data_IF_599567380934
#
_entry.id   IF_599567380934
#
_cell.length_a   1.000
_cell.length_b   1.000
_cell.length_c   1.000
_cell.angle_alpha   90.00
_cell.angle_beta   90.00
_cell.angle_gamma   90.00
#
_symmetry.space_group_name_H-M   'P 1'
#
loop_
_entity.id
_entity.type
_entity.pdbx_description
1 polymer ?
#
# COMPACT_ATOMS: atom_id res chain seq x y z
N UNK A 1 9.89 20.44 4.33
CA UNK A 1 9.93 19.35 5.05
C UNK A 1 9.17 17.85 4.06
N UNK A 2 9.49 16.89 4.04
CA UNK A 2 9.30 15.48 3.24
C UNK A 2 8.59 14.74 4.22
N UNK A 3 7.67 14.42 4.18
CA UNK A 3 6.60 13.18 4.65
C UNK A 3 6.36 11.81 3.85
N UNK A 4 6.99 10.44 4.00
CA UNK A 4 6.88 9.63 3.17
C UNK A 4 6.27 8.59 4.30
N UNK A 5 5.10 7.66 3.95
CA UNK A 5 4.54 6.63 4.81
C UNK A 5 4.61 5.38 3.78
N UNK A 6 4.99 4.26 4.14
CA UNK A 6 3.87 3.12 3.39
C UNK A 6 2.81 2.75 4.04
N UNK A 7 1.38 2.71 3.94
CA UNK A 7 0.26 2.27 3.96
C UNK A 7 -0.68 1.18 3.65
N UNK A 8 -1.22 0.64 4.17
CA UNK A 8 -2.37 -0.45 3.15
C UNK A 8 -3.66 0.48 2.82
N UNK A 9 -4.01 0.57 1.57
CA UNK A 9 -4.88 1.10 0.80
C UNK A 9 -6.29 0.11 1.16
N UNK A 10 -7.72 0.83 0.85
CA UNK A 10 -8.89 0.36 0.83
C UNK A 10 -8.94 -0.94 -0.35
N UNK A 11 -8.45 -2.60 0.31
CA UNK A 11 -9.55 -3.56 -0.49
C UNK A 11 -10.47 -3.35 -1.71
N UNK A 12 -10.31 -4.04 -2.43
CA UNK A 12 -10.58 -3.81 -3.80
C UNK A 12 -11.37 -5.49 -3.90
N UNK A 13 -12.65 -5.81 -4.04
CA UNK A 13 -13.36 -6.92 -4.14
C UNK A 13 -13.65 -6.88 -5.86
N UNK A 14 -13.36 -7.92 -6.54
CA UNK A 14 -14.31 -8.29 -8.06
C UNK A 14 -14.14 -9.52 -8.19
N UNK A 15 -15.31 -10.47 -8.95
CA UNK A 15 -15.11 -11.80 -9.22
C UNK A 15 -14.37 -12.64 -8.54
N UNK A 16 -14.76 -12.17 -6.69
CA UNK A 16 -14.37 -12.84 -5.88
C UNK A 16 -12.92 -13.67 -5.98
N UNK A 17 -12.32 -12.64 -6.30
CA UNK A 17 -10.71 -11.95 -5.79
C UNK A 17 -10.79 -10.66 -4.89
N UNK A 18 -9.85 -10.53 -3.73
CA UNK A 18 -10.16 -9.45 -3.37
C UNK A 18 -8.03 -8.76 -3.45
N UNK A 19 -8.09 -7.76 -4.04
CA UNK A 19 -6.81 -7.20 -4.00
C UNK A 19 -6.35 -6.08 -2.79
N UNK A 20 -5.84 -6.15 -2.26
CA UNK A 20 -5.19 -4.94 -0.94
C UNK A 20 -4.01 -4.43 -1.75
N UNK A 21 -4.11 -3.35 -2.05
CA UNK A 21 -3.07 -2.65 -2.35
C UNK A 21 -1.78 -2.07 -1.05
N UNK A 22 -0.96 -1.83 -1.35
CA UNK A 22 0.08 -1.69 -0.65
C UNK A 22 0.35 -0.20 -1.15
N UNK A 23 0.72 1.03 -0.82
CA UNK A 23 0.83 2.30 -1.59
C UNK A 23 1.96 3.35 -0.77
N UNK A 24 2.95 3.91 -1.28
CA UNK A 24 3.43 5.13 -0.40
C UNK A 24 3.18 5.91 -0.99
N UNK A 25 2.86 6.93 -0.01
CA UNK A 25 2.37 8.28 -0.43
C UNK A 25 3.64 9.08 0.61
N UNK A 26 4.03 10.30 -0.75
CA UNK A 26 4.67 10.97 -0.32
C UNK A 26 4.03 12.44 -0.18
N UNK A 27 4.43 13.46 0.63
CA UNK A 27 4.19 14.73 0.82
C UNK A 27 5.06 15.73 1.21
N UNK A 28 5.17 16.49 -0.08
CA UNK A 28 6.36 17.53 -0.07
C UNK A 28 5.36 19.03 0.47
N UNK A 29 5.98 19.64 1.17
CA UNK A 29 5.41 20.80 1.66
C UNK A 29 7.06 21.97 1.53
N UNK A 30 6.74 22.76 0.79
CA UNK A 30 7.76 23.90 1.24
C UNK A 30 6.83 25.46 1.86
N UNK A 31 7.59 26.38 2.68
CA UNK A 31 7.14 27.25 3.15
C UNK A 31 7.90 28.39 2.78
N UNK A 32 7.15 29.32 1.72
CA UNK A 32 7.82 30.33 1.15
C UNK A 32 7.56 31.38 1.47
N UNK A 33 8.35 33.25 1.30
CA UNK A 33 7.65 34.35 1.88
C UNK A 33 6.57 34.72 0.99
N UNK A 34 5.79 33.84 0.20
CA UNK A 34 4.57 34.35 -0.34
C UNK A 34 3.86 33.35 -0.28
N UNK A 35 3.48 32.48 0.56
CA UNK A 35 2.63 31.49 0.96
C UNK A 35 3.52 29.88 1.44
N UNK A 36 2.67 28.63 1.67
CA UNK A 36 2.71 27.83 1.82
C UNK A 36 2.22 27.01 0.63
N UNK A 37 2.63 25.56 0.21
CA UNK A 37 2.56 24.97 -1.07
C UNK A 37 2.96 23.68 -0.84
N UNK A 38 2.41 22.41 -1.60
CA UNK A 38 2.05 21.27 -0.73
C UNK A 38 1.51 20.13 -2.04
N UNK A 39 2.58 19.41 -2.23
CA UNK A 39 2.43 18.53 -3.44
C UNK A 39 2.78 16.77 -2.70
N UNK A 40 1.48 16.19 -3.34
CA UNK A 40 1.10 14.66 -2.87
C UNK A 40 1.37 13.73 -3.85
N UNK A 41 2.12 12.85 -3.71
CA UNK A 41 2.51 11.31 -4.68
C UNK A 41 1.77 10.39 -3.98
N UNK A 42 0.82 9.41 -4.28
CA UNK A 42 0.51 8.28 -3.88
C UNK A 42 0.57 7.19 -5.32
N UNK A 43 1.41 6.25 -4.94
CA UNK A 43 1.83 5.19 -6.01
C UNK A 43 1.79 3.67 -5.22
N UNK A 44 1.32 2.61 -5.59
CA UNK A 44 1.33 1.06 -5.59
C UNK A 44 2.89 0.63 -5.23
N UNK A 45 3.38 -0.11 -4.32
CA UNK A 45 4.91 -0.62 -4.49
C UNK A 45 4.62 -2.24 -4.08
N UNK A 46 3.31 -2.86 -3.33
CA UNK A 46 3.13 -3.95 -3.61
C UNK A 46 1.89 -4.16 -3.53
N UNK A 47 0.85 -5.31 -3.53
CA UNK A 47 -0.27 -5.66 -3.56
C UNK A 47 -0.20 -7.48 -2.97
N UNK A 48 -1.14 -7.15 -2.31
CA UNK A 48 -1.97 -8.91 -1.89
C UNK A 48 -3.10 -8.88 -2.57
N UNK A 49 -3.40 -10.27 -3.22
CA UNK A 49 -3.92 -10.87 -4.03
C UNK A 49 -4.69 -12.26 -2.86
N UNK A 50 -5.89 -11.68 -2.66
CA UNK A 50 -6.90 -13.07 -1.91
C UNK A 50 -8.24 -13.58 -2.68
N UNK A 51 -7.87 -14.77 -2.69
CA UNK A 51 -8.38 -15.76 -3.70
C UNK A 51 -9.66 -16.80 -2.74
N UNK A 52 -10.31 -17.27 -3.25
CA UNK A 52 -10.62 -18.20 -2.34
C UNK A 52 -9.89 -19.32 -1.37
N UNK A 53 -8.83 -19.74 -2.41
CA UNK A 53 -7.62 -20.85 -2.35
C UNK A 53 -6.52 -20.23 -1.82
N UNK A 54 -5.99 -18.79 -1.93
CA UNK A 54 -4.84 -18.55 -1.39
C UNK A 54 -4.35 -16.81 -1.69
N UNK A 55 -3.44 -16.94 -0.59
CA UNK A 55 -3.24 -15.45 -0.54
C UNK A 55 -1.97 -15.39 -0.47
N UNK A 56 -1.43 -14.34 -1.82
CA UNK A 56 -0.45 -14.13 -2.71
C UNK A 56 0.09 -12.93 -2.48
N UNK A 57 1.13 -12.56 -2.31
CA UNK A 57 2.00 -11.04 -2.20
C UNK A 57 2.83 -10.52 -3.41
N UNK A 58 2.72 -9.24 -3.75
CA UNK A 58 3.20 -9.51 -5.07
C UNK A 58 4.05 -7.78 -5.03
N UNK A 59 5.10 -7.30 -5.41
CA UNK A 59 5.81 -6.30 -5.93
C UNK A 59 5.27 -5.53 -7.09
N UNK A 60 5.09 -4.08 -7.17
CA UNK A 60 4.42 -3.75 -8.76
C UNK A 60 5.05 -3.84 -9.81
N UNK A 61 6.35 -4.50 -9.56
CA UNK A 61 6.81 -5.19 -10.60
C UNK A 61 6.45 -6.67 -11.21
N UNK A 62 5.73 -7.41 -10.50
CA UNK A 62 4.95 -8.63 -10.63
C UNK A 62 5.38 -9.72 -10.10
N UNK A 63 6.55 -9.74 -9.35
CA UNK A 63 7.59 -10.30 -8.83
C UNK A 63 6.80 -11.10 -7.37
N UNK A 64 6.70 -12.21 -7.40
CA UNK A 64 5.57 -12.78 -5.76
C UNK A 64 6.76 -12.57 -4.99
N UNK A 65 6.18 -12.47 -3.82
CA UNK A 65 7.12 -12.20 -2.80
C UNK A 65 7.01 -12.36 -1.64
N UNK A 66 6.82 -13.46 -0.38
CA UNK A 66 6.71 -13.88 0.61
C UNK A 66 5.53 -13.25 1.42
N UNK A 67 4.49 -13.28 2.00
CA UNK A 67 3.58 -12.65 2.64
C UNK A 67 3.94 -12.27 3.97
N UNK A 68 4.52 -13.06 4.12
CA UNK A 68 5.29 -12.69 6.25
C UNK A 68 6.22 -11.55 5.53
N UNK A 69 7.63 -11.54 4.73
CA UNK A 69 7.88 -10.57 4.06
C UNK A 69 7.20 -9.23 4.28
N UNK A 70 6.30 -9.62 3.70
CA UNK A 70 5.70 -8.25 3.31
C UNK A 70 4.73 -7.35 4.68
N UNK A 71 4.39 -8.27 5.71
CA UNK A 71 3.97 -8.03 6.77
C UNK A 71 5.14 -7.46 7.62
N UNK A 72 5.69 -7.77 7.76
CA UNK A 72 7.35 -7.28 8.69
C UNK A 72 7.38 -6.08 8.17
N UNK A 73 6.99 -5.60 6.59
CA UNK A 73 7.49 -4.26 6.25
C UNK A 73 6.36 -3.69 6.78
N UNK A 74 4.83 -3.96 6.42
CA UNK A 74 3.69 -3.31 6.57
C UNK A 74 2.70 -4.10 7.47
N UNK A 75 2.53 -3.72 8.70
CA UNK A 75 2.37 -4.92 9.75
C UNK A 75 0.78 -4.37 9.91
N UNK A 76 -0.17 -3.28 9.63
CA UNK A 76 -1.12 -2.89 9.03
C UNK A 76 -1.82 -4.11 8.12
N UNK A 77 -1.53 -4.87 7.45
CA UNK A 77 -2.18 -5.82 6.05
C UNK A 77 -2.21 -7.03 7.26
N UNK A 78 -2.00 -7.23 8.13
CA UNK A 78 -2.42 -8.23 9.01
C UNK A 78 -3.89 -8.38 9.38
N UNK A 79 -4.03 -7.27 9.97
CA UNK A 79 -5.08 -6.44 10.51
C UNK A 79 -6.11 -6.52 9.67
N UNK A 80 -5.91 -5.99 8.16
CA UNK A 80 -6.80 -5.79 6.90
C UNK A 80 -7.35 -7.65 6.65
N UNK A 81 -6.16 -8.38 6.73
CA UNK A 81 -6.25 -9.85 6.40
C UNK A 81 -7.18 -10.44 7.27
N UNK A 82 -7.05 -10.01 8.52
CA UNK A 82 -8.09 -10.84 9.38
C UNK A 82 -9.53 -10.51 9.16
N UNK A 83 -9.45 -9.41 8.40
CA UNK A 83 -11.41 -8.84 8.03
C UNK A 83 -12.04 -9.03 6.84
N UNK A 84 -11.26 -10.03 6.05
CA UNK A 84 -11.49 -10.49 4.74
C UNK A 84 -11.21 -12.32 5.09
#
# INVERSE_FOLDING_TARGET
MEKREVVVDSPVTAGGVTVIPVVKVSLHHWRGKRGTSFYGEKRPVSLVVVTPSARRAFRITGEEIALEQLMQEVPDIAGVLGAI
#
